data_IF_898074331153
#
_entry.id   IF_898074331153
#
_cell.length_a   1.000
_cell.length_b   1.000
_cell.length_c   1.000
_cell.angle_alpha   90.00
_cell.angle_beta   90.00
_cell.angle_gamma   90.00
#
_symmetry.space_group_name_H-M   'P 1'
#
loop_
_entity.id
_entity.type
_entity.pdbx_description
1 polymer ?
#
# COMPACT_ATOMS: atom_id res chain seq x y z
N UNK A 1 51.75 20.38 -35.31
CA UNK A 1 51.16 19.96 -36.31
C UNK A 1 49.39 20.63 -36.36
N UNK A 2 49.46 21.75 -36.51
CA UNK A 2 48.08 22.44 -36.24
C UNK A 2 47.05 22.68 -36.93
N UNK A 3 46.18 21.55 -37.16
CA UNK A 3 45.20 21.28 -38.06
C UNK A 3 44.70 22.99 -38.36
N UNK A 4 44.62 23.91 -39.72
CA UNK A 4 43.99 24.62 -40.28
C UNK A 4 42.63 24.14 -40.00
N UNK A 5 41.66 25.15 -38.97
CA UNK A 5 40.28 24.44 -39.09
C UNK A 5 39.30 25.59 -39.93
N UNK A 6 38.95 24.33 -40.62
CA UNK A 6 37.73 25.24 -41.81
C UNK A 6 37.65 26.64 -41.60
N UNK A 7 37.65 27.57 -42.33
CA UNK A 7 37.32 28.64 -42.10
C UNK A 7 35.51 29.26 -42.00
N UNK A 8 34.70 28.40 -42.21
CA UNK A 8 33.33 27.79 -42.23
C UNK A 8 32.90 28.29 -40.60
N UNK A 9 33.94 27.35 -39.93
CA UNK A 9 34.08 26.76 -38.69
C UNK A 9 34.13 28.14 -37.69
N UNK A 10 35.10 29.08 -38.03
CA UNK A 10 35.73 30.11 -37.49
C UNK A 10 34.56 31.66 -38.13
N UNK A 11 34.02 31.37 -38.90
CA UNK A 11 32.80 32.40 -39.22
C UNK A 11 31.79 32.30 -38.21
N UNK A 12 31.19 30.94 -37.52
CA UNK A 12 30.45 30.14 -36.65
C UNK A 12 31.08 30.64 -35.34
N UNK A 13 32.42 30.55 -35.04
CA UNK A 13 32.89 31.03 -33.81
C UNK A 13 32.76 31.95 -33.48
N UNK A 14 33.09 33.42 -34.40
CA UNK A 14 32.87 34.51 -34.33
C UNK A 14 31.22 34.94 -34.45
N UNK A 15 30.50 34.23 -34.54
CA UNK A 15 29.07 34.63 -35.05
C UNK A 15 28.53 34.02 -33.59
N UNK A 16 29.17 33.01 -32.89
CA UNK A 16 28.57 32.79 -31.51
C UNK A 16 29.12 33.50 -30.32
N UNK A 17 30.26 33.56 -30.77
CA UNK A 17 30.97 34.76 -29.48
C UNK A 17 30.67 36.34 -29.33
N UNK A 18 29.94 36.44 -31.05
CA UNK A 18 29.46 38.00 -30.50
C UNK A 18 27.85 37.84 -30.22
N UNK A 19 27.41 36.42 -30.04
CA UNK A 19 26.03 36.97 -29.06
C UNK A 19 26.33 36.99 -27.75
N UNK A 20 26.71 37.74 -27.21
CA UNK A 20 26.48 38.08 -25.56
C UNK A 20 25.39 37.32 -24.97
N UNK A 21 25.63 36.58 -24.07
CA UNK A 21 24.64 35.41 -23.12
C UNK A 21 23.22 36.34 -22.38
N UNK A 22 22.39 35.96 -22.80
CA UNK A 22 21.29 37.01 -22.66
C UNK A 22 20.62 36.46 -21.06
N UNK A 23 20.92 37.05 -20.07
CA UNK A 23 20.60 35.80 -18.99
C UNK A 23 19.78 35.77 -18.88
N UNK A 24 19.32 33.97 -18.61
CA UNK A 24 18.22 33.28 -19.02
C UNK A 24 17.34 33.73 -17.68
N UNK A 25 16.51 34.89 -17.80
CA UNK A 25 15.19 35.03 -16.98
C UNK A 25 14.20 34.18 -17.43
N UNK A 26 14.31 32.84 -17.27
CA UNK A 26 13.31 32.16 -16.92
C UNK A 26 12.84 32.21 -15.43
N UNK A 27 12.32 32.39 -15.57
CA UNK A 27 11.88 32.77 -13.98
C UNK A 27 11.13 31.33 -13.65
N UNK A 28 11.92 30.49 -12.92
CA UNK A 28 11.62 29.39 -12.27
C UNK A 28 10.77 29.22 -11.49
N UNK A 29 10.18 30.54 -10.83
CA UNK A 29 9.32 30.47 -9.89
C UNK A 29 7.79 30.07 -10.34
N UNK A 30 7.58 30.89 -11.57
CA UNK A 30 6.32 31.18 -12.05
C UNK A 30 6.54 29.71 -12.84
N UNK A 31 7.48 29.04 -13.10
CA UNK A 31 7.24 27.65 -14.13
C UNK A 31 6.96 26.58 -12.66
N UNK A 32 7.61 26.52 -11.77
CA UNK A 32 7.34 25.90 -10.96
C UNK A 32 6.06 25.85 -10.37
N UNK A 33 5.56 26.66 -9.94
CA UNK A 33 3.70 27.59 -9.57
C UNK A 33 3.02 26.99 -11.00
N UNK A 34 3.12 27.25 -12.08
CA UNK A 34 2.27 26.56 -13.14
C UNK A 34 2.27 25.45 -13.19
N UNK A 35 3.70 24.47 -13.36
CA UNK A 35 3.72 23.11 -12.88
C UNK A 35 3.11 22.74 -11.43
N UNK A 36 2.81 23.38 -10.64
CA UNK A 36 2.08 22.75 -9.25
C UNK A 36 0.92 22.73 -9.69
N UNK A 37 0.25 24.12 -10.30
CA UNK A 37 -0.98 24.78 -10.69
C UNK A 37 -2.07 23.59 -11.68
N UNK A 38 -0.94 22.38 -12.63
CA UNK A 38 -1.51 21.59 -13.64
C UNK A 38 -1.45 20.31 -12.79
N UNK A 39 -0.32 19.98 -12.15
CA UNK A 39 -0.36 18.55 -11.36
C UNK A 39 -1.02 18.60 -10.47
N UNK A 40 -2.33 19.74 -9.90
CA UNK A 40 -3.04 19.68 -8.84
C UNK A 40 -4.65 18.80 -9.49
N UNK A 41 -4.67 17.53 -8.62
CA UNK A 41 -5.81 16.71 -9.42
C UNK A 41 -7.12 17.59 -9.37
N UNK A 42 -7.55 17.39 -10.44
CA UNK A 42 -9.01 17.86 -10.79
C UNK A 42 -9.77 18.06 -10.07
N UNK A 43 -10.41 18.85 -9.05
CA UNK A 43 -11.42 18.57 -7.54
C UNK A 43 -12.56 17.97 -8.46
N UNK A 44 -12.44 17.38 -9.82
CA UNK A 44 -13.95 16.64 -10.23
C UNK A 44 -13.57 15.26 -9.33
N UNK A 45 -12.43 14.61 -9.72
CA UNK A 45 -12.47 13.17 -9.78
C UNK A 45 -13.15 13.04 -7.79
N UNK A 46 -12.61 14.14 -6.73
CA UNK A 46 -13.13 13.67 -5.57
C UNK A 46 -14.94 13.52 -5.61
N UNK A 47 -15.55 14.50 -6.38
CA UNK A 47 -16.68 14.74 -6.50
C UNK A 47 -17.77 13.25 -7.11
N UNK A 48 -16.84 13.04 -7.96
CA UNK A 48 -16.85 11.91 -9.08
C UNK A 48 -17.39 10.80 -8.35
N UNK A 49 -16.48 10.56 -7.01
CA UNK A 49 -16.29 9.31 -6.25
C UNK A 49 -17.03 9.21 -5.26
N UNK A 50 -17.14 10.56 -4.47
CA UNK A 50 -18.62 10.49 -3.43
C UNK A 50 -19.78 10.22 -3.71
N UNK A 51 -20.50 11.18 -5.69
CA UNK A 51 -21.35 10.92 -5.97
C UNK A 51 -21.84 9.23 -6.12
N UNK A 52 -20.29 8.32 -6.95
CA UNK A 52 -20.34 7.25 -6.89
C UNK A 52 -20.94 6.09 -5.78
N UNK A 53 -20.02 6.80 -4.74
CA UNK A 53 -20.28 6.04 -2.97
C UNK A 53 -21.76 6.41 -2.89
N UNK A 54 -21.68 7.10 -2.91
CA UNK A 54 -23.54 8.00 -2.49
C UNK A 54 -24.48 7.07 -3.11
N UNK A 55 -24.27 6.94 -4.47
CA UNK A 55 -25.17 6.61 -5.20
C UNK A 55 -25.59 4.74 -4.81
N UNK A 56 -23.91 4.13 -4.91
CA UNK A 56 -23.94 2.76 -4.42
C UNK A 56 -24.73 2.55 -3.12
N UNK A 57 -24.67 3.24 -1.89
CA UNK A 57 -24.84 3.18 -1.15
C UNK A 57 -26.64 3.07 -0.85
N UNK A 58 -27.46 4.26 -1.89
CA UNK A 58 -28.87 4.40 -1.66
C UNK A 58 -29.42 3.16 -2.86
N UNK A 59 -28.61 2.34 -3.60
CA UNK A 59 -29.11 1.03 -4.26
C UNK A 59 -28.99 -0.09 -3.49
N UNK A 60 -28.08 0.40 -2.73
CA UNK A 60 -27.54 -1.40 -1.77
C UNK A 60 -28.54 -0.55 -0.29
N UNK A 61 -29.13 0.33 0.62
CA UNK A 61 -30.03 0.21 0.91
C UNK A 61 -31.83 -0.02 0.57
N UNK A 62 -32.12 0.48 -0.70
CA UNK A 62 -33.12 0.19 -1.76
C UNK A 62 -33.34 -1.33 -1.46
N UNK A 63 -31.96 -2.02 -2.13
CA UNK A 63 -32.15 -3.59 -2.49
C UNK A 63 -32.06 -4.05 -0.57
N UNK A 64 -31.81 -3.56 0.52
CA UNK A 64 -32.00 -4.04 1.66
C UNK A 64 -33.18 -4.04 2.15
N UNK A 65 -34.42 -2.84 1.78
CA UNK A 65 -35.91 -2.47 2.02
C UNK A 65 -37.05 -3.49 1.11
N UNK A 66 -36.03 -4.13 -0.44
CA UNK A 66 -37.21 -4.96 -0.69
C UNK A 66 -36.60 -6.14 -0.41
N UNK A 67 -35.69 -6.29 0.39
CA UNK A 67 -35.39 -8.04 0.35
C UNK A 67 -36.44 -8.34 1.40
N UNK A 68 -37.25 -9.71 0.92
CA UNK A 68 -38.28 -10.49 1.62
C UNK A 68 -37.59 -11.22 2.67
N UNK A 69 -37.41 -10.96 4.19
CA UNK A 69 -37.13 -11.92 5.39
C UNK A 69 -36.94 -13.06 5.08
N UNK A 70 -35.22 -14.01 5.20
CA UNK A 70 -34.85 -14.73 5.10
C UNK A 70 -35.96 -15.82 5.75
N UNK A 71 -36.45 -16.83 5.37
CA UNK A 71 -37.08 -17.80 5.74
C UNK A 71 -36.41 -18.79 6.39
N UNK A 72 -36.55 -19.08 8.48
CA UNK A 72 -35.53 -19.71 8.73
C UNK A 72 -35.69 -21.28 8.26
N UNK A 73 -34.86 -21.77 7.74
CA UNK A 73 -34.84 -22.65 7.57
C UNK A 73 -35.00 -24.18 8.47
N UNK A 74 -35.79 -24.13 9.37
CA UNK A 74 -35.46 -25.19 10.64
C UNK A 74 -34.70 -26.32 10.52
N UNK A 75 -33.66 -26.41 10.58
CA UNK A 75 -32.47 -27.63 10.27
C UNK A 75 -32.82 -28.61 11.48
N UNK A 76 -33.42 -29.64 11.05
CA UNK A 76 -33.86 -30.45 12.31
C UNK A 76 -32.54 -31.28 12.49
N UNK A 77 -31.33 -31.52 12.98
CA UNK A 77 -30.36 -32.62 13.23
C UNK A 77 -30.71 -33.28 14.41
N UNK A 78 -30.60 -34.50 13.35
CA UNK A 78 -30.96 -35.83 14.40
C UNK A 78 -29.43 -36.15 15.36
N UNK A 79 -29.37 -35.93 16.42
CA UNK A 79 -28.27 -36.00 16.88
C UNK A 79 -28.75 -37.77 17.51
N UNK A 80 -27.20 -38.86 16.96
CA UNK A 80 -27.60 -40.15 17.42
C UNK A 80 -27.02 -39.82 19.40
N UNK A 81 -27.77 -40.22 20.06
CA UNK A 81 -27.37 -40.66 21.19
C UNK A 81 -27.41 -41.99 21.39
N UNK A 82 -26.00 -41.87 21.78
CA UNK A 82 -25.61 -43.77 22.03
C UNK A 82 -25.97 -43.91 23.26
N UNK A 83 -27.04 -44.56 23.82
CA UNK A 83 -27.78 -45.09 24.99
C UNK A 83 -26.42 -45.51 25.79
N UNK A 84 -26.29 -44.76 27.08
CA UNK A 84 -25.59 -44.68 27.97
C UNK A 84 -25.54 -46.10 28.28
N UNK A 85 -24.68 -47.19 28.97
CA UNK A 85 -24.59 -47.99 29.72
C UNK A 85 -25.19 -48.26 30.73
N UNK A 86 -26.27 -49.00 31.13
CA UNK A 86 -26.88 -49.20 32.36
C UNK A 86 -26.06 -49.45 33.51
N UNK A 87 -25.56 -48.84 34.41
CA UNK A 87 -25.08 -48.53 35.72
C UNK A 87 -24.47 -50.13 36.28
N UNK A 88 -23.59 -50.87 36.10
CA UNK A 88 -23.38 -51.52 36.86
C UNK A 88 -23.02 -51.48 38.31
N UNK A 89 -23.76 -51.95 39.27
CA UNK A 89 -24.21 -52.10 40.96
C UNK A 89 -22.06 -51.53 40.96
N UNK A 90 -22.28 -50.21 41.99
CA UNK A 90 -21.27 -49.75 42.21
C UNK A 90 -20.06 -50.16 42.70
N UNK A 91 -18.53 -50.62 41.62
CA UNK A 91 -17.46 -50.57 42.52
C UNK A 91 -16.80 -49.72 42.79
N UNK A 92 -16.72 -48.94 44.27
CA UNK A 92 -15.67 -48.59 44.41
C UNK A 92 -14.34 -47.69 43.78
N UNK A 93 -14.71 -46.61 42.73
CA UNK A 93 -13.47 -46.03 42.10
C UNK A 93 -13.06 -45.40 42.98
N UNK A 94 -11.77 -44.89 43.40
CA UNK A 94 -11.04 -43.84 43.74
C UNK A 94 -11.25 -42.38 42.82
N UNK A 95 -12.05 -41.59 43.91
CA UNK A 95 -12.11 -40.20 43.48
C UNK A 95 -10.11 -39.53 42.81
N UNK A 96 -10.00 -39.34 42.02
CA UNK A 96 -9.41 -38.79 41.40
C UNK A 96 -9.61 -37.33 40.91
N UNK A 97 -8.80 -36.18 41.64
CA UNK A 97 -9.43 -35.02 41.37
C UNK A 97 -9.45 -34.85 39.60
N UNK A 98 -10.03 -34.15 39.05
CA UNK A 98 -9.96 -33.59 37.55
C UNK A 98 -8.71 -32.64 37.69
N UNK A 99 -7.44 -32.51 36.82
CA UNK A 99 -6.65 -31.40 36.65
C UNK A 99 -7.21 -30.42 35.85
N UNK A 100 -7.26 -29.13 36.17
CA UNK A 100 -7.90 -27.95 35.62
C UNK A 100 -7.69 -28.14 33.62
N UNK A 101 -8.57 -28.39 33.13
CA UNK A 101 -8.78 -28.16 31.61
C UNK A 101 -8.15 -26.60 31.11
N UNK A 102 -6.89 -26.06 31.53
CA UNK A 102 -6.67 -25.28 30.95
C UNK A 102 -6.55 -25.30 29.48
N UNK A 103 -7.99 -25.22 28.67
CA UNK A 103 -8.55 -24.79 27.37
C UNK A 103 -7.54 -23.47 26.99
N UNK A 104 -6.51 -23.46 26.93
CA UNK A 104 -5.95 -22.00 25.90
C UNK A 104 -6.59 -22.20 24.37
N UNK A 105 -6.82 -20.93 24.42
CA UNK A 105 -7.53 -21.18 22.59
C UNK A 105 -5.91 -20.74 21.87
N UNK A 106 -6.28 -22.31 21.39
CA UNK A 106 -5.00 -22.64 20.32
C UNK A 106 -5.34 -21.91 18.78
N UNK A 107 -4.83 -20.51 19.16
CA UNK A 107 -5.08 -19.65 17.78
C UNK A 107 -4.27 -20.22 16.60
N UNK A 108 -5.28 -20.21 15.83
CA UNK A 108 -4.11 -21.11 14.31
C UNK A 108 -2.78 -20.16 14.28
N UNK A 109 -1.70 -20.82 14.30
CA UNK A 109 -0.51 -20.23 14.08
C UNK A 109 -0.33 -19.80 11.93
N UNK A 110 -1.43 -18.75 11.33
CA UNK A 110 -1.53 -18.22 10.73
C UNK A 110 -0.10 -16.84 10.52
N UNK A 111 1.01 -17.87 10.25
CA UNK A 111 2.15 -16.98 9.86
C UNK A 111 2.21 -16.65 8.56
N UNK A 112 1.56 -15.72 8.02
CA UNK A 112 1.39 -14.80 7.21
C UNK A 112 2.82 -14.03 7.11
N UNK A 113 3.24 -14.39 5.66
CA UNK A 113 4.01 -13.75 5.12
C UNK A 113 4.31 -12.29 5.59
N UNK A 114 4.90 -11.83 6.68
CA UNK A 114 5.27 -10.53 6.96
C UNK A 114 6.23 -9.37 5.67
N UNK A 115 5.45 -9.38 4.58
CA UNK A 115 6.38 -8.39 3.58
C UNK A 115 6.66 -6.62 4.25
N UNK A 116 8.06 -6.04 3.86
CA UNK A 116 8.10 -5.25 4.43
C UNK A 116 7.41 -4.02 4.63
N UNK A 117 6.20 -3.68 3.60
CA UNK A 117 4.49 -3.20 3.92
C UNK A 117 4.04 -3.48 4.59
N UNK A 118 3.31 -4.57 5.36
CA UNK A 118 3.18 -4.64 6.06
C UNK A 118 3.39 -4.89 7.54
N UNK A 119 4.46 -4.41 8.06
CA UNK A 119 5.73 -3.65 9.24
C UNK A 119 5.60 -2.44 8.85
N UNK A 120 5.73 -1.82 7.82
CA UNK A 120 5.68 -0.30 8.12
C UNK A 120 3.82 -0.04 8.70
N UNK A 121 2.89 -0.96 8.08
CA UNK A 121 1.57 -0.61 8.41
C UNK A 121 1.56 -0.63 9.95
N UNK A 122 1.61 -1.96 10.20
CA UNK A 122 1.71 -2.04 12.04
C UNK A 122 2.31 -1.34 12.70
N UNK A 123 3.22 -0.73 12.18
CA UNK A 123 4.13 0.07 13.01
C UNK A 123 3.89 1.94 13.17
N UNK A 124 2.90 2.35 11.33
CA UNK A 124 2.58 3.53 11.42
C UNK A 124 1.05 3.53 11.86
N UNK A 125 0.54 2.56 12.29
CA UNK A 125 -0.99 2.18 13.09
C UNK A 125 -0.63 2.04 14.86
N UNK A 126 0.54 1.26 15.15
CA UNK A 126 0.76 1.59 16.70
C UNK A 126 1.31 2.26 17.03
N UNK A 127 2.54 3.11 16.36
CA UNK A 127 3.02 4.47 16.87
C UNK A 127 3.12 5.99 16.33
N UNK A 128 2.18 5.61 15.21
CA UNK A 128 1.59 7.16 14.42
C UNK A 128 3.08 7.15 13.45
N UNK A 129 3.15 8.33 12.96
CA UNK A 129 3.87 8.91 12.10
C UNK A 129 5.55 9.52 12.64
N UNK A 130 5.49 9.48 13.83
CA UNK A 130 6.63 9.55 14.46
C UNK A 130 7.51 7.83 14.81
N UNK A 131 6.64 6.84 14.78
CA UNK A 131 7.00 5.56 14.76
C UNK A 131 8.14 5.05 13.59
N UNK A 132 8.43 5.96 12.72
CA UNK A 132 8.66 5.51 11.54
C UNK A 132 10.31 5.46 11.59
N UNK A 133 10.69 6.32 11.92
CA UNK A 133 12.32 6.11 12.64
C UNK A 133 12.74 7.69 11.45
N UNK A 134 14.29 7.83 11.51
CA UNK A 134 14.91 8.17 10.19
C UNK A 134 15.07 7.55 9.45
N UNK A 135 14.64 7.88 7.96
CA UNK A 135 15.33 7.09 6.94
C UNK A 135 16.54 6.71 6.90
N UNK A 136 17.16 5.62 6.64
CA UNK A 136 18.44 4.78 6.58
C UNK A 136 18.68 5.84 5.81
N UNK A 137 20.29 6.43 5.68
CA UNK A 137 20.71 7.01 4.70
C UNK A 137 20.91 6.45 3.50
N UNK A 138 20.08 6.43 2.58
CA UNK A 138 20.55 5.24 0.92
C UNK A 138 22.06 5.31 0.32
N UNK A 139 22.64 4.29 0.69
CA UNK A 139 24.19 3.84 0.33
C UNK A 139 24.00 5.44 -1.03
N UNK A 140 25.12 6.33 -0.75
CA UNK A 140 25.70 7.43 -1.40
C UNK A 140 25.87 6.34 -2.95
N UNK A 141 24.90 5.97 -3.84
CA UNK A 141 25.24 5.63 -5.22
C UNK A 141 26.14 6.29 -5.91
N UNK A 142 27.30 6.05 -6.48
CA UNK A 142 28.34 6.89 -6.63
C UNK A 142 27.67 7.19 -8.33
N UNK A 143 27.91 9.00 -8.82
CA UNK A 143 27.18 9.36 -9.28
C UNK A 143 27.74 8.24 -10.77
N UNK A 144 26.34 8.17 -11.37
CA UNK A 144 26.35 7.35 -12.80
C UNK A 144 27.14 8.47 -13.92
N UNK A 145 28.23 8.13 -13.89
CA UNK A 145 29.13 8.56 -15.38
C UNK A 145 28.37 8.03 -16.70
N UNK A 146 28.08 9.38 -17.64
CA UNK A 146 27.65 9.59 -19.13
C UNK A 146 28.54 7.98 -19.57
N UNK A 147 29.47 7.53 -19.51
CA UNK A 147 30.30 5.86 -19.66
C UNK A 147 29.40 5.25 -19.65
N UNK A 148 28.97 5.04 -18.36
CA UNK A 148 27.79 3.92 -17.70
C UNK A 148 27.29 3.82 -18.73
N UNK A 149 26.18 4.88 -18.87
CA UNK A 149 24.96 4.48 -19.92
C UNK A 149 25.33 4.14 -21.25
N UNK A 150 26.40 4.82 -21.69
CA UNK A 150 26.62 4.46 -23.27
C UNK A 150 27.15 2.75 -23.02
N UNK A 151 26.98 2.24 -22.66
CA UNK A 151 27.59 1.03 -22.50
C UNK A 151 26.57 0.15 -22.05
N UNK A 152 25.73 0.15 -22.15
CA UNK A 152 24.10 -0.20 -21.59
C UNK A 152 23.54 -0.53 -22.56
N UNK A 153 23.32 0.33 -23.89
CA UNK A 153 23.00 0.29 -25.43
C UNK A 153 24.22 -1.10 -26.96
#
# INVERSE_FOLDING_TARGET
>A
MSESLDPRLNDVAAALSALAPRPAALDRDRLLFRAGRASAPRPWFWRLSAAASTIAAVVLAAILLVRPAPTPIERVVYVQVTPAPIPAPPMEVAVTPPAPLESEPQEPAYSWPSTPYTRLEDRLLRWGLDGLGEPSPAPAAPPETLKSLLQSL
#
